data_IF_264019850577
#
_entry.id   IF_264019850577
#
_cell.length_a   1.000
_cell.length_b   1.000
_cell.length_c   1.000
_cell.angle_alpha   90.00
_cell.angle_beta   90.00
_cell.angle_gamma   90.00
#
_symmetry.space_group_name_H-M   'P 1'
#
loop_
_entity.id
_entity.type
_entity.pdbx_description
1 polymer ?
#
# COMPACT_ATOMS: atom_id res chain seq x y z
N UNK A 1 15.94 15.11 11.29
CA UNK A 1 16.90 16.51 10.75
C UNK A 1 16.26 18.13 11.56
N UNK A 2 14.52 18.25 11.50
CA UNK A 2 14.11 19.15 12.35
C UNK A 2 14.92 19.34 13.69
N UNK A 3 14.54 18.37 14.73
CA UNK A 3 14.71 18.48 16.35
C UNK A 3 16.50 18.90 16.39
N UNK A 4 17.16 18.42 14.99
CA UNK A 4 18.65 18.56 15.40
C UNK A 4 19.14 19.52 14.84
N UNK A 5 18.67 20.23 13.61
CA UNK A 5 18.64 21.64 13.54
C UNK A 5 18.20 22.79 14.66
N UNK A 6 17.17 22.39 14.97
CA UNK A 6 16.92 23.53 16.29
C UNK A 6 17.54 23.33 17.11
N UNK A 7 18.17 22.11 17.63
CA UNK A 7 18.39 21.61 19.03
C UNK A 7 20.08 22.85 18.84
N UNK A 8 20.44 22.63 17.40
CA UNK A 8 22.11 23.13 17.00
C UNK A 8 21.61 24.54 17.42
N UNK A 9 21.37 25.60 16.62
CA UNK A 9 20.22 26.56 16.78
C UNK A 9 20.54 26.83 17.90
N UNK A 10 19.51 26.57 18.65
CA UNK A 10 19.48 26.94 20.25
C UNK A 10 20.69 27.17 20.85
N UNK A 11 21.47 25.57 20.88
CA UNK A 11 22.61 25.51 21.66
C UNK A 11 23.92 26.86 21.50
N UNK A 12 23.80 27.21 19.99
CA UNK A 12 24.59 27.93 19.40
C UNK A 12 24.44 29.50 19.94
N UNK A 13 22.94 29.99 20.08
CA UNK A 13 22.26 30.46 20.75
C UNK A 13 22.38 31.12 22.07
N UNK A 14 22.25 29.91 22.79
CA UNK A 14 22.65 30.24 24.14
C UNK A 14 24.59 30.42 24.25
N UNK A 15 25.18 29.88 23.33
CA UNK A 15 26.52 30.09 23.71
C UNK A 15 27.22 31.35 23.36
N UNK A 16 26.31 32.41 22.51
CA UNK A 16 26.61 33.43 22.07
C UNK A 16 26.41 34.15 22.98
N UNK A 17 25.12 33.91 24.20
CA UNK A 17 24.71 34.59 25.17
C UNK A 17 25.45 34.44 27.16
N UNK A 18 26.09 33.41 26.66
CA UNK A 18 26.45 32.73 28.04
C UNK A 18 28.18 32.52 27.74
N UNK A 19 28.12 32.37 26.79
CA UNK A 19 30.11 32.10 26.58
C UNK A 19 30.91 33.30 27.29
N UNK A 20 31.23 33.67 27.71
CA UNK A 20 32.35 35.19 28.28
C UNK A 20 33.24 35.25 26.77
N UNK A 21 34.00 34.38 26.22
CA UNK A 21 34.66 34.85 25.08
C UNK A 21 33.50 35.14 24.06
N UNK A 22 32.64 34.84 23.62
CA UNK A 22 31.70 35.20 22.44
C UNK A 22 30.59 36.31 23.01
N UNK A 23 30.85 36.50 24.75
CA UNK A 23 30.18 37.85 24.97
C UNK A 23 30.84 39.32 24.56
N UNK A 24 32.46 38.64 24.89
CA UNK A 24 33.09 39.62 24.52
C UNK A 24 33.34 40.34 22.68
N UNK A 25 33.15 39.32 22.18
CA UNK A 25 33.46 39.64 20.73
C UNK A 25 32.04 40.16 20.05
N UNK A 26 30.70 39.77 20.78
CA UNK A 26 29.14 39.81 19.92
C UNK A 26 28.90 41.20 20.85
N UNK A 27 29.25 41.77 22.03
CA UNK A 27 28.80 43.13 22.90
C UNK A 27 27.64 42.12 23.46
N UNK A 28 27.56 41.00 23.78
CA UNK A 28 26.16 40.86 24.71
C UNK A 28 26.26 40.23 25.48
N UNK A 29 25.25 40.57 26.50
CA UNK A 29 24.89 40.72 28.23
C UNK A 29 23.98 39.54 28.52
N UNK A 30 24.33 38.55 29.12
CA UNK A 30 23.88 37.52 30.17
C UNK A 30 22.71 38.01 30.38
N UNK A 31 21.51 37.01 29.70
CA UNK A 31 19.85 37.43 30.33
C UNK A 31 20.46 36.44 31.89
N UNK A 32 19.11 37.57 33.06
CA UNK A 32 19.25 36.74 34.07
C UNK A 32 18.17 35.49 34.46
N UNK A 33 18.91 34.59 35.25
CA UNK A 33 18.19 33.23 35.38
C UNK A 33 16.53 33.64 35.53
N UNK A 34 16.00 34.57 36.62
CA UNK A 34 14.73 34.76 36.55
C UNK A 34 14.14 35.04 34.68
N UNK A 35 14.37 35.72 33.94
CA UNK A 35 14.12 35.74 32.39
C UNK A 35 14.19 34.49 32.03
N UNK A 36 15.20 33.81 32.11
CA UNK A 36 15.52 32.42 31.33
C UNK A 36 14.57 31.62 31.63
N UNK A 37 14.22 31.61 32.66
CA UNK A 37 13.74 30.41 33.43
C UNK A 37 11.95 30.84 32.56
N UNK A 38 11.88 32.08 32.69
CA UNK A 38 10.51 32.67 32.25
C UNK A 38 10.51 32.18 30.65
N UNK A 39 11.23 32.23 29.98
CA UNK A 39 11.17 32.42 28.74
C UNK A 39 11.37 30.11 28.32
N UNK A 40 11.70 29.78 29.34
CA UNK A 40 11.47 28.46 29.07
C UNK A 40 10.35 27.78 29.61
N UNK A 41 9.78 28.43 30.67
CA UNK A 41 8.46 27.64 31.04
C UNK A 41 7.48 28.41 29.83
N UNK A 42 7.55 29.27 28.66
CA UNK A 42 6.55 29.75 28.44
C UNK A 42 6.82 29.04 26.61
N UNK A 43 8.14 28.59 26.57
CA UNK A 43 8.44 27.64 25.59
C UNK A 43 7.63 26.52 25.60
N UNK A 44 8.29 25.74 27.10
CA UNK A 44 7.42 24.38 27.57
C UNK A 44 5.90 24.16 27.03
N UNK A 45 5.12 25.39 27.88
CA UNK A 45 3.65 25.73 27.51
C UNK A 45 3.31 25.63 26.59
N UNK A 46 4.13 26.56 25.65
CA UNK A 46 3.67 26.34 23.99
C UNK A 46 3.66 24.93 23.85
N UNK A 47 4.88 24.55 23.73
CA UNK A 47 4.92 23.25 23.07
C UNK A 47 4.34 22.10 23.99
N UNK A 48 3.43 22.10 25.04
CA UNK A 48 2.39 21.21 25.23
C UNK A 48 1.14 21.61 24.92
N UNK A 49 0.14 22.87 24.61
CA UNK A 49 -0.53 23.47 24.30
C UNK A 49 -0.45 22.98 22.43
N UNK A 50 0.67 23.04 21.89
CA UNK A 50 0.58 22.68 20.70
C UNK A 50 0.37 21.24 20.20
N UNK A 51 1.05 20.69 21.02
CA UNK A 51 1.24 19.07 21.36
C UNK A 51 -0.43 18.42 21.48
N UNK A 52 -1.07 19.21 22.81
CA UNK A 52 -2.38 19.27 23.59
C UNK A 52 -3.54 19.68 22.12
N UNK A 53 -3.17 20.27 21.62
CA UNK A 53 -4.27 20.75 20.48
C UNK A 53 -4.10 19.64 19.48
N UNK A 54 -2.92 19.35 19.07
CA UNK A 54 -2.48 18.33 17.94
C UNK A 54 -3.20 16.71 18.09
N UNK A 55 -3.24 16.64 19.57
CA UNK A 55 -4.15 15.47 20.04
C UNK A 55 -5.56 15.82 20.11
N UNK A 56 -6.03 16.47 20.67
CA UNK A 56 -7.42 17.11 20.30
C UNK A 56 -7.87 16.83 18.91
N UNK A 57 -7.44 17.32 17.60
CA UNK A 57 -7.37 17.51 16.67
C UNK A 57 -7.63 16.02 15.98
N UNK A 58 -6.87 15.50 16.55
CA UNK A 58 -6.65 13.72 16.38
C UNK A 58 -7.64 12.87 16.45
N UNK A 59 -8.24 13.86 17.97
CA UNK A 59 -9.71 12.82 18.44
C UNK A 59 -10.92 13.26 17.81
N UNK A 60 -10.95 14.50 17.85
CA UNK A 60 -12.11 14.84 16.63
C UNK A 60 -12.11 14.40 15.42
N UNK A 61 -10.59 14.56 14.52
CA UNK A 61 -10.65 13.77 12.85
C UNK A 61 -11.14 12.22 13.40
N UNK A 62 -10.44 11.50 14.23
CA UNK A 62 -10.84 10.06 14.35
C UNK A 62 -12.37 9.40 14.04
N UNK A 63 -13.28 11.12 15.40
CA UNK A 63 -14.62 10.80 15.67
C UNK A 63 -15.58 11.26 14.15
N UNK A 64 -14.80 12.03 13.37
CA UNK A 64 -15.27 12.58 11.92
C UNK A 64 -15.36 11.47 11.29
N UNK A 65 -13.87 10.95 10.78
CA UNK A 65 -13.84 9.97 10.02
C UNK A 65 -14.47 8.54 10.01
N UNK A 66 -15.22 8.33 11.84
CA UNK A 66 -15.79 7.73 11.71
C UNK A 66 -17.56 8.00 11.68
N UNK A 67 -17.47 8.68 11.87
CA UNK A 67 -18.90 9.67 11.92
C UNK A 67 -19.19 9.77 10.20
N UNK A 68 -18.53 10.08 9.31
CA UNK A 68 -18.42 10.22 7.87
C UNK A 68 -19.15 8.83 7.23
N UNK A 69 -17.74 7.69 7.69
CA UNK A 69 -18.07 6.73 7.34
C UNK A 69 -19.67 6.12 6.95
N UNK A 70 -20.20 6.70 8.17
CA UNK A 70 -21.47 5.73 8.75
C UNK A 70 -22.54 7.12 7.85
N UNK A 71 -22.22 8.19 7.89
CA UNK A 71 -23.39 9.16 7.58
C UNK A 71 -23.50 9.22 5.95
N UNK A 72 -22.21 9.00 5.30
CA UNK A 72 -22.15 8.98 4.05
C UNK A 72 -23.14 7.41 3.29
N UNK A 73 -23.30 6.46 4.36
CA UNK A 73 -24.91 5.37 3.79
C UNK A 73 -25.16 5.34 4.39
N UNK A 74 -25.99 6.08 5.60
CA UNK A 74 -27.50 6.21 6.73
C UNK A 74 -27.69 7.48 6.78
N UNK A 75 -28.46 8.40 6.08
CA UNK A 75 -28.99 9.70 6.24
C UNK A 75 -29.32 9.66 7.59
N UNK A 76 -28.66 11.34 8.16
CA UNK A 76 -29.23 11.88 8.97
C UNK A 76 -30.06 11.16 10.54
N UNK A 77 -30.00 10.40 11.31
CA UNK A 77 -30.14 9.89 12.52
C UNK A 77 -30.03 10.28 13.55
N UNK A 78 -29.98 11.16 14.66
CA UNK A 78 -29.55 11.56 15.83
C UNK A 78 -29.56 10.35 16.70
N UNK A 79 -29.09 9.11 16.71
CA UNK A 79 -28.85 7.99 17.57
C UNK A 79 -27.43 7.48 17.78
N UNK A 80 -26.62 8.53 18.50
CA UNK A 80 -25.42 7.68 18.62
C UNK A 80 -25.26 6.57 19.88
N UNK A 81 -26.29 6.06 20.30
CA UNK A 81 -26.29 5.18 21.26
C UNK A 81 -26.29 3.38 20.72
N UNK A 82 -25.87 2.59 20.61
CA UNK A 82 -25.88 1.68 20.24
C UNK A 82 -25.73 1.02 18.55
N UNK A 83 -24.26 1.44 17.90
CA UNK A 83 -24.01 0.84 16.63
C UNK A 83 -23.34 0.06 16.81
N UNK A 84 -23.68 -1.74 16.53
CA UNK A 84 -23.30 -3.18 17.03
C UNK A 84 -22.00 -2.76 15.89
N UNK A 85 -21.36 -3.36 16.04
CA UNK A 85 -19.99 -4.23 15.69
C UNK A 85 -20.02 -4.62 14.25
N UNK A 86 -20.84 -3.81 12.82
CA UNK A 86 -21.08 -4.52 11.92
C UNK A 86 -20.60 -4.56 11.29
N UNK A 87 -19.37 -5.97 10.94
CA UNK A 87 -18.55 -6.40 10.05
C UNK A 87 -18.86 -5.70 8.95
N UNK A 88 -17.48 -4.80 8.11
CA UNK A 88 -17.42 -5.16 6.58
C UNK A 88 -17.47 -6.47 5.78
N UNK A 89 -19.09 -6.59 5.48
CA UNK A 89 -19.05 -7.74 4.88
C UNK A 89 -18.58 -7.73 3.59
N UNK A 90 -17.55 -8.36 3.10
CA UNK A 90 -16.24 -8.35 2.28
C UNK A 90 -16.72 -9.54 1.33
N UNK A 91 -17.83 -8.90 0.03
CA UNK A 91 -17.73 -10.26 -0.48
C UNK A 91 -17.79 -11.63 -0.71
N UNK A 92 -18.09 -12.53 -0.92
CA UNK A 92 -17.22 -13.64 -1.38
C UNK A 92 -17.99 -14.37 -2.59
N UNK A 93 -17.46 -14.46 -3.52
CA UNK A 93 -17.94 -15.01 -4.39
C UNK A 93 -17.01 -16.08 -5.15
N UNK A 94 -17.18 -17.19 -5.54
CA UNK A 94 -16.71 -18.69 -6.17
C UNK A 94 -17.01 -18.30 -7.70
N UNK A 95 -15.83 -18.37 -8.06
CA UNK A 95 -15.93 -18.18 -10.02
C UNK A 95 -15.15 -19.89 -10.17
N UNK A 96 -15.61 -20.16 -11.16
CA UNK A 96 -15.28 -21.31 -11.79
C UNK A 96 -15.91 -21.59 -13.23
N UNK A 97 -15.20 -22.35 -14.14
CA UNK A 97 -15.26 -22.42 -15.86
C UNK A 97 -13.85 -22.06 -16.45
N UNK A 98 -13.70 -21.55 -17.83
CA UNK A 98 -13.13 -21.04 -18.78
C UNK A 98 -12.85 -19.78 -18.34
N UNK A 99 -12.03 -19.01 -19.00
CA UNK A 99 -11.35 -17.67 -18.67
C UNK A 99 -12.67 -16.68 -18.44
N UNK A 100 -13.25 -16.85 -19.46
CA UNK A 100 -14.06 -15.77 -19.69
C UNK A 100 -15.56 -16.15 -19.00
N UNK A 101 -16.32 -17.36 -18.64
CA UNK A 101 -16.92 -17.55 -17.64
C UNK A 101 -16.66 -16.81 -16.34
N UNK A 102 -15.32 -17.24 -15.99
CA UNK A 102 -15.18 -16.82 -14.55
C UNK A 102 -15.33 -15.13 -14.61
N UNK A 103 -14.61 -14.28 -15.93
CA UNK A 103 -15.05 -13.33 -16.17
C UNK A 103 -16.40 -12.80 -15.82
N UNK A 104 -17.38 -13.41 -16.94
CA UNK A 104 -18.54 -12.78 -17.15
C UNK A 104 -19.36 -12.97 -15.57
N UNK A 105 -19.34 -14.09 -14.84
CA UNK A 105 -19.57 -14.50 -13.34
C UNK A 105 -19.16 -12.89 -12.70
N UNK A 106 -18.20 -12.77 -12.53
CA UNK A 106 -17.42 -11.74 -11.97
C UNK A 106 -17.68 -9.94 -12.20
N UNK A 107 -18.04 -10.06 -13.47
CA UNK A 107 -18.86 -8.80 -13.90
C UNK A 107 -20.23 -8.61 -13.58
N UNK A 108 -21.05 -10.13 -13.83
CA UNK A 108 -22.29 -10.25 -13.20
C UNK A 108 -23.12 -10.04 -11.96
N UNK A 109 -22.03 -11.02 -11.17
CA UNK A 109 -21.77 -10.52 -9.43
C UNK A 109 -21.40 -8.79 -8.94
N UNK A 110 -20.45 -8.70 -9.67
CA UNK A 110 -19.89 -7.39 -9.06
C UNK A 110 -20.36 -6.25 -9.69
N UNK A 111 -20.82 -6.23 -10.67
CA UNK A 111 -21.22 -5.17 -11.08
C UNK A 111 -21.25 -3.55 -10.83
N UNK A 112 -22.38 -3.19 -9.59
CA UNK A 112 -22.04 -2.09 -8.75
C UNK A 112 -20.50 -1.80 -8.61
N UNK A 113 -20.40 -2.86 -8.02
CA UNK A 113 -18.58 -1.86 -7.37
C UNK A 113 -17.80 -2.07 -8.75
N UNK A 114 -17.95 -2.75 -9.97
CA UNK A 114 -17.04 -1.93 -10.79
C UNK A 114 -17.26 -1.07 -11.50
N UNK A 115 -18.92 -0.61 -11.17
CA UNK A 115 -18.75 0.81 -11.51
C UNK A 115 -18.59 2.01 -10.74
N UNK A 116 -18.30 1.87 -9.37
CA UNK A 116 -17.53 2.35 -8.25
C UNK A 116 -16.51 2.51 -8.57
N UNK A 117 -15.85 1.27 -8.83
CA UNK A 117 -14.27 1.76 -9.52
C UNK A 117 -14.11 2.39 -10.10
N UNK A 118 -14.76 2.05 -11.58
CA UNK A 118 -14.60 2.96 -12.57
C UNK A 118 -14.53 4.43 -12.72
N UNK A 119 -15.71 4.65 -11.72
CA UNK A 119 -15.63 6.04 -10.80
C UNK A 119 -14.84 6.96 -10.10
N UNK A 120 -14.21 6.26 -9.12
CA UNK A 120 -13.20 6.06 -8.63
C UNK A 120 -11.86 6.29 -9.52
N UNK A 121 -11.28 5.79 -10.37
CA UNK A 121 -10.41 5.41 -10.94
C UNK A 121 -10.27 7.18 -12.35
N UNK A 122 -11.78 7.54 -13.13
CA UNK A 122 -11.77 8.39 -13.81
C UNK A 122 -11.36 9.61 -12.85
N UNK A 123 -11.77 9.88 -11.94
CA UNK A 123 -10.95 10.61 -10.77
C UNK A 123 -10.26 10.98 -10.90
N UNK A 124 -9.42 9.80 -10.23
CA UNK A 124 -7.90 9.50 -9.83
C UNK A 124 -7.13 9.95 -11.12
N UNK A 125 -7.19 9.64 -11.95
CA UNK A 125 -6.27 9.93 -13.38
C UNK A 125 -6.51 11.38 -14.09
N UNK A 126 -7.92 11.82 -14.07
CA UNK A 126 -8.30 13.54 -13.98
C UNK A 126 -7.71 14.11 -13.25
N UNK A 127 -7.62 13.96 -11.89
CA UNK A 127 -7.17 14.74 -10.84
C UNK A 127 -5.51 14.98 -10.78
N UNK A 128 -4.92 13.21 -10.84
CA UNK A 128 -3.99 13.28 -10.25
C UNK A 128 -2.77 12.97 -11.34
N UNK A 129 -3.16 12.72 -12.62
CA UNK A 129 -2.52 12.41 -13.58
C UNK A 129 -2.51 13.42 -14.65
N UNK A 130 -3.36 14.33 -14.41
CA UNK A 130 -4.42 14.92 -15.80
C UNK A 130 -4.68 14.32 -16.95
N UNK A 131 -4.91 13.22 -16.73
CA UNK A 131 -5.95 12.71 -17.93
C UNK A 131 -6.97 12.54 -18.17
N UNK A 132 -7.95 12.92 -18.99
CA UNK A 132 -9.32 12.23 -19.46
C UNK A 132 -8.97 11.14 -19.39
N UNK A 133 -10.36 10.20 -19.39
CA UNK A 133 -10.79 8.49 -19.29
C UNK A 133 -9.87 8.21 -20.87
N UNK A 134 -10.75 9.29 -22.19
CA UNK A 134 -10.47 8.57 -23.60
C UNK A 134 -8.99 8.71 -23.63
N UNK A 135 -8.01 9.24 -22.84
CA UNK A 135 -6.02 9.04 -22.76
C UNK A 135 -6.02 7.95 -21.98
N UNK A 136 -6.42 7.87 -21.32
CA UNK A 136 -6.43 6.47 -20.19
C UNK A 136 -6.60 5.32 -20.91
N UNK A 137 -7.71 5.65 -21.91
CA UNK A 137 -8.14 4.38 -22.97
C UNK A 137 -6.86 4.41 -24.32
N UNK A 138 -6.20 5.46 -24.10
CA UNK A 138 -5.33 4.96 -25.40
C UNK A 138 -4.03 4.22 -24.69
N UNK A 139 -3.39 4.64 -23.31
CA UNK A 139 -3.01 3.89 -22.82
C UNK A 139 -3.18 2.46 -22.65
N UNK A 140 -4.54 1.91 -22.17
CA UNK A 140 -4.76 0.81 -21.92
C UNK A 140 -4.79 0.18 -22.93
N UNK A 141 -5.31 0.48 -24.56
CA UNK A 141 -5.46 0.01 -25.40
C UNK A 141 -3.67 -0.72 -26.13
N UNK A 142 -2.38 0.23 -25.45
CA UNK A 142 -1.42 -0.44 -25.41
C UNK A 142 -1.03 -1.53 -24.89
N UNK A 143 -1.55 -2.04 -23.91
CA UNK A 143 -0.96 -2.76 -22.72
C UNK A 143 -2.53 -4.03 -23.83
N UNK A 144 -3.44 -3.71 -23.38
CA UNK A 144 -4.44 -5.07 -24.53
C UNK A 144 -3.30 -5.82 -25.64
N UNK A 145 -2.52 -5.48 -26.51
CA UNK A 145 -1.54 -5.95 -27.54
C UNK A 145 -0.48 -7.02 -26.50
N UNK A 146 0.20 -6.27 -25.24
CA UNK A 146 0.85 -7.51 -25.00
C UNK A 146 0.26 -8.52 -24.33
N UNK A 147 -0.97 -8.33 -23.70
CA UNK A 147 -1.82 -9.27 -23.06
C UNK A 147 -2.37 -9.77 -23.91
N UNK A 148 -2.65 -9.81 -25.01
CA UNK A 148 -3.44 -10.55 -26.09
C UNK A 148 -2.20 -11.83 -26.46
N UNK A 149 -0.98 -10.90 -26.44
CA UNK A 149 -0.20 -11.55 -27.05
C UNK A 149 0.74 -12.60 -25.61
N UNK A 150 0.66 -11.95 -24.66
CA UNK A 150 1.50 -12.76 -23.47
C UNK A 150 0.76 -13.82 -22.49
N UNK A 151 -1.03 -13.05 -22.08
CA UNK A 151 -1.58 -13.90 -21.43
C UNK A 151 -3.28 -13.94 -22.21
N UNK A 152 -3.35 -14.67 -23.75
CA UNK A 152 -4.07 -14.15 -23.87
C UNK A 152 -5.76 -14.58 -23.16
N UNK A 153 -5.66 -15.53 -22.24
CA UNK A 153 -6.24 -16.29 -21.36
C UNK A 153 -7.22 -15.17 -19.83
N UNK A 154 -6.32 -14.49 -20.02
CA UNK A 154 -6.51 -13.12 -18.84
C UNK A 154 -7.40 -12.20 -19.45
N UNK A 155 -6.80 -11.91 -21.20
CA UNK A 155 -7.90 -11.01 -21.84
C UNK A 155 -9.29 -11.11 -21.88
N UNK A 156 -9.21 -12.42 -22.27
CA UNK A 156 -10.79 -13.67 -22.07
C UNK A 156 -11.42 -12.89 -20.65
N UNK A 157 -10.83 -13.31 -19.83
CA UNK A 157 -11.30 -12.99 -18.20
C UNK A 157 -11.67 -11.70 -18.35
N UNK A 158 -10.96 -11.27 -18.73
CA UNK A 158 -11.15 -9.29 -18.61
C UNK A 158 -12.32 -8.62 -19.62
N UNK A 159 -12.94 -9.60 -21.13
CA UNK A 159 -13.64 -9.81 -21.48
C UNK A 159 -15.47 -10.09 -20.79
N UNK A 160 -14.73 -10.91 -20.66
CA UNK A 160 -15.87 -11.21 -19.87
C UNK A 160 -16.41 -10.72 -18.55
N UNK A 161 -15.49 -10.04 -17.87
CA UNK A 161 -15.49 -9.02 -17.21
C UNK A 161 -16.55 -8.19 -17.55
N UNK A 162 -16.25 -7.35 -18.23
CA UNK A 162 -16.80 -6.19 -19.30
C UNK A 162 -18.26 -6.71 -19.97
N UNK A 163 -17.91 -8.20 -20.35
CA UNK A 163 -20.00 -8.09 -20.72
C UNK A 163 -20.92 -8.73 -20.04
N UNK A 164 -20.16 -8.87 -18.99
CA UNK A 164 -21.08 -8.79 -17.18
C UNK A 164 -21.75 -8.61 -16.39
N UNK A 165 -20.76 -7.21 -16.92
CA UNK A 165 -21.15 -5.35 -16.32
C UNK A 165 -22.42 -5.34 -16.87
N UNK A 166 -22.00 -5.14 -18.74
CA UNK A 166 -23.21 -5.18 -19.60
C UNK A 166 -23.17 -3.71 -20.25
N UNK A 167 -22.17 -2.59 -19.77
CA UNK A 167 -22.33 -1.29 -20.13
C UNK A 167 -21.17 -0.47 -19.76
N UNK A 168 -20.40 -1.32 -19.84
CA UNK A 168 -18.53 -0.56 -20.40
C UNK A 168 -18.07 -1.62 -21.20
N UNK A 169 -17.07 -1.19 -21.44
CA UNK A 169 -15.72 -1.54 -22.76
C UNK A 169 -14.80 -2.61 -22.01
N UNK A 170 -14.19 -3.50 -22.74
CA UNK A 170 -12.98 -3.79 -22.47
C UNK A 170 -11.83 -2.99 -22.10
N UNK A 171 -11.76 -2.27 -23.13
CA UNK A 171 -10.59 -0.99 -22.06
C UNK A 171 -10.65 -0.09 -21.01
N UNK A 172 -11.91 -0.18 -20.36
CA UNK A 172 -12.12 0.20 -19.16
C UNK A 172 -11.78 -0.92 -18.51
N UNK A 173 -11.64 -2.05 -18.01
CA UNK A 173 -11.20 -3.12 -17.37
C UNK A 173 -9.56 -3.40 -17.82
N UNK A 174 -9.31 -3.20 -18.90
CA UNK A 174 -7.91 -3.18 -19.32
C UNK A 174 -7.32 -2.28 -18.55
N UNK A 175 -7.81 -0.93 -18.31
CA UNK A 175 -7.11 0.47 -17.70
C UNK A 175 -7.16 0.07 -16.01
N UNK A 176 -8.25 -0.66 -15.57
CA UNK A 176 -8.33 -0.69 -14.10
C UNK A 176 -7.04 -2.09 -14.08
N UNK A 177 -6.73 -2.92 -15.14
CA UNK A 177 -5.92 -3.95 -14.64
C UNK A 177 -4.55 -3.39 -14.95
N UNK A 178 -3.90 -2.08 -15.57
CA UNK A 178 -3.01 -1.47 -15.91
C UNK A 178 -2.90 -0.49 -14.95
N UNK A 179 -4.05 -0.11 -14.33
CA UNK A 179 -3.90 1.10 -13.39
C UNK A 179 -2.37 1.46 -12.79
N UNK A 180 -1.84 0.79 -12.22
CA UNK A 180 -0.17 0.81 -11.50
C UNK A 180 0.88 1.50 -12.41
N UNK A 181 0.80 0.73 -13.40
CA UNK A 181 1.72 1.53 -14.81
C UNK A 181 0.87 2.84 -15.34
N UNK A 182 -0.13 3.01 -15.17
CA UNK A 182 -0.27 4.59 -15.79
C UNK A 182 -0.37 5.40 -15.01
N UNK A 183 -0.58 5.10 -13.30
CA UNK A 183 -0.34 6.04 -12.98
C UNK A 183 0.89 6.34 -11.91
N UNK A 184 1.63 5.43 -11.81
CA UNK A 184 3.24 5.29 -11.58
C UNK A 184 4.26 5.88 -12.51
N UNK A 185 3.99 5.56 -13.71
CA UNK A 185 4.63 6.20 -14.94
C UNK A 185 4.39 7.52 -15.08
N UNK A 186 3.62 8.69 -14.79
CA UNK A 186 3.21 9.78 -14.66
C UNK A 186 3.22 10.03 -13.27
N UNK A 187 4.04 9.82 -12.35
CA UNK A 187 4.52 10.45 -10.91
C UNK A 187 3.76 10.08 -10.05
N UNK A 188 2.49 9.81 -10.21
CA UNK A 188 1.38 9.73 -9.22
C UNK A 188 1.53 8.95 -7.77
N UNK A 189 1.29 9.18 -6.84
CA UNK A 189 0.99 7.98 -5.38
C UNK A 189 -0.13 7.50 -6.05
N UNK A 190 0.00 6.35 -5.71
CA UNK A 190 -1.49 5.48 -5.37
C UNK A 190 -1.10 4.91 -4.14
N UNK A 191 -2.47 4.91 -3.30
CA UNK A 191 -2.36 4.74 -2.15
C UNK A 191 -1.73 3.33 -1.39
N UNK A 192 -1.33 3.59 -0.47
CA UNK A 192 -0.49 2.48 0.28
C UNK A 192 -1.13 1.49 0.93
N UNK A 193 -0.86 0.53 0.22
CA UNK A 193 -1.77 -0.42 0.71
C UNK A 193 -0.59 -1.48 1.73
N UNK A 194 -1.63 -1.75 3.27
CA UNK A 194 -0.81 -2.85 4.26
C UNK A 194 -2.39 -3.28 4.44
N UNK A 195 -1.92 -4.58 4.12
CA UNK A 195 -3.18 -5.90 4.65
C UNK A 195 -2.90 -6.57 5.51
N UNK A 196 -3.73 -6.46 6.66
CA UNK A 196 -3.70 -7.58 7.90
C UNK A 196 -4.84 -9.05 7.19
N UNK A 197 -3.67 -9.99 7.23
CA UNK A 197 -4.42 -11.29 6.27
C UNK A 197 -5.24 -11.68 7.49
N UNK A 198 -6.49 -12.03 7.91
CA UNK A 198 -7.47 -12.95 8.57
C UNK A 198 -7.36 -14.44 7.99
N UNK A 199 -7.00 -15.40 9.00
CA UNK A 199 -7.13 -17.32 9.08
C UNK A 199 -8.91 -17.01 8.55
N UNK A 200 -8.92 -17.78 7.83
CA UNK A 200 -10.86 -18.66 7.41
C UNK A 200 -11.21 -19.03 9.05
N UNK A 201 -12.38 -19.47 9.62
CA UNK A 201 -12.49 -20.14 10.36
C UNK A 201 -12.85 -21.62 9.20
N UNK A 202 -13.06 -22.51 9.89
CA UNK A 202 -13.51 -23.95 9.17
C UNK A 202 -13.49 -23.95 8.09
N UNK A 203 -13.01 -25.11 7.48
CA UNK A 203 -13.37 -25.95 6.56
C UNK A 203 -13.64 -25.94 4.92
N UNK A 204 -12.76 -26.25 4.22
CA UNK A 204 -13.03 -26.21 2.87
C UNK A 204 -12.71 -27.51 2.11
N UNK A 205 -13.46 -28.03 1.75
CA UNK A 205 -13.13 -29.64 0.93
C UNK A 205 -12.12 -29.23 -0.52
N UNK A 206 -11.46 -29.96 -1.02
CA UNK A 206 -10.76 -30.39 -1.86
C UNK A 206 -11.10 -30.82 -3.52
N UNK A 207 -10.84 -29.97 -4.57
CA UNK A 207 -11.39 -30.26 -5.49
C UNK A 207 -10.89 -29.64 -7.16
N UNK A 208 -11.06 -28.22 -6.67
CA UNK A 208 -10.55 -27.52 -7.77
C UNK A 208 -9.26 -26.58 -8.18
N UNK A 209 -8.49 -26.59 -8.84
CA UNK A 209 -6.79 -26.57 -8.98
C UNK A 209 -7.24 -24.44 -9.35
N UNK A 210 -8.13 -23.97 -9.78
CA UNK A 210 -8.15 -22.84 -9.79
C UNK A 210 -9.31 -21.86 -8.66
N UNK A 211 -9.19 -22.37 -7.54
CA UNK A 211 -9.77 -21.70 -6.08
C UNK A 211 -8.70 -20.88 -5.56
N UNK A 212 -8.67 -18.84 -6.46
CA UNK A 212 -8.16 -18.14 -5.91
C UNK A 212 -8.46 -17.24 -4.56
N UNK A 213 -8.04 -17.12 -3.45
CA UNK A 213 -8.75 -16.54 -2.33
C UNK A 213 -7.56 -14.84 -2.31
N UNK A 214 -8.70 -14.29 -2.79
CA UNK A 214 -8.31 -12.52 -3.42
C UNK A 214 -8.61 -11.88 -2.16
N UNK A 215 -7.84 -11.36 -1.40
CA UNK A 215 -7.80 -10.55 -0.05
C UNK A 215 -8.32 -9.11 -0.34
N UNK A 216 -8.68 -8.15 0.18
CA UNK A 216 -8.80 -6.66 -1.00
C UNK A 216 -9.27 -6.47 -1.86
N UNK A 217 -9.94 -7.05 -2.41
CA UNK A 217 -10.74 -6.99 -3.65
C UNK A 217 -11.28 -6.01 -4.47
N UNK A 218 -10.48 -5.47 -5.28
CA UNK A 218 -10.82 -4.07 -6.22
C UNK A 218 -11.34 -4.77 -7.51
N UNK A 219 -12.64 -4.72 -7.45
CA UNK A 219 -13.94 -5.37 -8.77
C UNK A 219 -13.52 -4.97 -9.76
N UNK A 220 -13.11 -6.02 -10.82
CA UNK A 220 -12.89 -5.75 -11.91
C UNK A 220 -11.58 -6.06 -12.42
N UNK A 221 -10.76 -6.16 -10.99
CA UNK A 221 -9.04 -6.50 -11.38
C UNK A 221 -9.02 -7.82 -11.01
N UNK A 222 -8.38 -8.85 -11.98
CA UNK A 222 -8.41 -10.13 -12.32
C UNK A 222 -7.06 -10.56 -11.15
N UNK A 223 -6.55 -10.27 -10.31
CA UNK A 223 -4.78 -10.64 -9.81
C UNK A 223 -4.45 -9.26 -8.77
N UNK A 224 -4.54 -10.15 -7.86
CA UNK A 224 -4.15 -8.99 -6.45
C UNK A 224 -2.91 -9.89 -5.41
N UNK A 225 -3.80 -9.34 -4.23
CA UNK A 225 -2.86 -9.59 -3.04
C UNK A 225 -3.82 -11.43 -2.64
N UNK A 226 -3.03 -12.28 -2.25
CA UNK A 226 -4.25 -13.56 -1.80
C UNK A 226 -3.33 -15.05 -2.19
N UNK A 227 -3.54 -16.35 -2.18
CA UNK A 227 -3.14 -17.28 -1.76
C UNK A 227 -3.37 -18.36 -2.66
N UNK A 228 -3.22 -19.73 -2.74
CA UNK A 228 -3.64 -20.75 -3.54
C UNK A 228 -3.39 -21.83 -3.24
N UNK A 229 -4.35 -23.03 -3.27
CA UNK A 229 -4.15 -24.14 -2.72
C UNK A 229 -2.96 -25.14 -2.94
N UNK A 230 -2.02 -24.81 -3.58
CA UNK A 230 -0.79 -25.08 -3.47
C UNK A 230 0.28 -24.32 -2.56
N UNK A 231 -0.68 -23.31 -1.46
CA UNK A 231 0.47 -22.74 -0.41
C UNK A 231 1.35 -21.72 -1.02
N UNK A 232 0.74 -21.42 -2.33
CA UNK A 232 1.43 -19.59 -3.01
C UNK A 232 0.44 -18.21 -2.27
N UNK A 233 1.45 -17.86 -1.47
CA UNK A 233 1.01 -16.55 -1.70
C UNK A 233 1.31 -15.25 -1.83
N UNK A 234 1.14 -14.19 -2.40
CA UNK A 234 1.83 -12.93 -2.63
C UNK A 234 1.19 -11.98 -2.24
N UNK A 235 2.05 -10.85 -1.63
CA UNK A 235 1.82 -9.71 -1.43
C UNK A 235 2.19 -8.38 -2.23
N UNK A 236 1.89 -7.35 -2.21
CA UNK A 236 2.53 -6.39 -3.43
C UNK A 236 2.73 -5.14 -2.81
N UNK A 237 3.84 -4.34 -2.88
CA UNK A 237 3.97 -2.99 -2.51
C UNK A 237 4.36 -2.00 -4.14
N UNK A 238 4.00 -1.05 -4.15
CA UNK A 238 4.06 -0.65 -5.19
C UNK A 238 5.88 1.09 -4.93
N UNK A 239 6.42 0.29 -6.33
CA UNK A 239 7.76 1.20 -6.48
C UNK A 239 7.57 2.45 -7.69
N UNK A 240 8.05 3.57 -7.21
CA UNK A 240 7.93 4.80 -8.27
C UNK A 240 9.15 4.72 -8.65
N UNK A 241 9.55 3.97 -9.74
CA UNK A 241 10.77 4.21 -10.91
C UNK A 241 10.25 4.13 -12.60
N UNK A 242 11.20 4.82 -13.20
CA UNK A 242 11.33 4.80 -14.62
C UNK A 242 11.72 3.77 -15.32
N UNK A 243 11.64 2.86 -16.54
CA UNK A 243 10.84 3.48 -17.67
C UNK A 243 9.45 2.46 -17.23
N UNK A 244 8.73 2.81 -17.89
CA UNK A 244 7.16 1.74 -18.13
C UNK A 244 7.13 1.29 -19.56
N UNK A 245 7.00 0.11 -19.62
CA UNK A 245 7.20 -0.59 -20.77
C UNK A 245 5.76 -1.48 -21.57
N UNK A 246 5.20 -0.59 -22.09
CA UNK A 246 3.44 -1.23 -22.49
C UNK A 246 3.72 -2.24 -23.51
N UNK A 247 4.97 -2.73 -23.51
CA UNK A 247 4.70 -4.18 -24.42
C UNK A 247 5.05 -5.32 -23.25
N UNK A 248 5.12 -5.23 -22.24
CA UNK A 248 5.42 -6.02 -21.02
C UNK A 248 3.87 -6.01 -20.45
N UNK A 249 3.87 -7.58 -19.45
CA UNK A 249 2.17 -7.61 -19.03
C UNK A 249 2.84 -6.39 -17.48
N UNK A 250 1.28 -5.60 -16.95
CA UNK A 250 0.88 -5.47 -16.26
C UNK A 250 0.88 -6.42 -14.62
N UNK A 251 1.48 -5.50 -13.38
CA UNK A 251 1.75 -6.10 -12.63
C UNK A 251 0.46 -6.94 -11.78
N UNK A 252 -0.96 -6.60 -12.22
CA UNK A 252 -1.82 -7.61 -11.40
C UNK A 252 -1.89 -8.80 -12.28
N UNK A 253 -1.30 -8.55 -13.40
CA UNK A 253 -1.80 -9.95 -14.12
C UNK A 253 -0.52 -10.74 -13.95
N UNK A 254 0.77 -10.25 -13.75
CA UNK A 254 1.98 -11.22 -12.70
C UNK A 254 1.27 -11.67 -11.74
N UNK A 255 1.03 -11.20 -10.46
CA UNK A 255 -0.13 -11.53 -9.54
C UNK A 255 -0.82 -12.30 -9.66
N UNK A 256 -1.98 -12.74 -11.03
CA UNK A 256 -2.97 -13.39 -11.13
C UNK A 256 -1.75 -14.88 -11.49
N UNK A 257 -0.99 -14.64 -12.37
CA UNK A 257 0.02 -15.79 -13.21
C UNK A 257 0.66 -16.23 -12.26
N UNK A 258 1.45 -15.47 -10.46
CA UNK A 258 1.85 -16.66 -9.77
C UNK A 258 1.17 -16.87 -9.17
N UNK A 259 0.11 -16.73 -8.61
CA UNK A 259 -1.15 -17.35 -8.10
C UNK A 259 -1.74 -18.71 -8.63
N UNK A 260 -1.91 -18.99 -9.98
CA UNK A 260 -1.66 -19.54 -11.07
C UNK A 260 -0.12 -20.80 -10.71
N UNK A 261 0.65 -20.48 -10.19
CA UNK A 261 1.53 -21.18 -9.91
C UNK A 261 2.00 -22.23 -8.65
N UNK A 262 2.53 -23.19 -8.21
CA UNK A 262 2.62 -24.01 -7.69
C UNK A 262 4.12 -23.96 -6.34
N UNK A 263 4.70 -23.15 -7.04
CA UNK A 263 6.12 -22.55 -5.96
C UNK A 263 6.18 -21.50 -6.41
N UNK A 264 7.39 -20.90 -5.66
CA UNK A 264 7.88 -19.46 -5.91
C UNK A 264 8.76 -19.67 -7.30
N UNK A 265 9.45 -20.77 -7.45
CA UNK A 265 10.18 -20.89 -8.82
C UNK A 265 9.57 -20.81 -9.80
N UNK A 266 8.93 -21.32 -9.83
CA UNK A 266 7.77 -21.94 -11.26
C UNK A 266 7.06 -20.35 -11.50
N UNK A 267 6.70 -19.57 -10.19
CA UNK A 267 6.24 -18.35 -10.52
C UNK A 267 7.60 -17.28 -10.88
N UNK A 268 8.42 -17.10 -10.62
CA UNK A 268 9.73 -16.41 -11.21
C UNK A 268 10.04 -17.03 -12.41
N UNK A 269 10.25 -18.04 -12.90
CA UNK A 269 10.35 -18.70 -14.46
C UNK A 269 9.26 -18.04 -15.36
N UNK A 270 8.17 -18.35 -14.88
CA UNK A 270 7.03 -17.63 -15.83
C UNK A 270 7.00 -16.53 -16.10
N UNK A 271 7.09 -15.56 -14.76
CA UNK A 271 7.79 -14.12 -14.97
C UNK A 271 8.91 -13.77 -16.00
N UNK A 272 10.11 -14.55 -15.84
CA UNK A 272 10.79 -14.41 -17.05
C UNK A 272 10.37 -14.57 -17.88
N UNK A 273 10.17 -15.63 -18.53
CA UNK A 273 9.97 -16.32 -19.67
C UNK A 273 8.95 -15.69 -20.68
N UNK A 274 8.48 -14.01 -19.70
CA UNK A 274 7.25 -13.59 -19.98
C UNK A 274 8.02 -12.08 -20.47
N UNK A 275 9.26 -11.50 -20.40
CA UNK A 275 10.23 -11.07 -20.61
C UNK A 275 10.11 -9.65 -19.48
N UNK A 276 9.21 -10.12 -17.93
CA UNK A 276 9.18 -9.63 -17.26
C UNK A 276 8.18 -8.44 -16.53
N UNK A 277 8.02 -7.35 -16.17
CA UNK A 277 6.75 -6.44 -15.84
C UNK A 277 7.21 -5.31 -16.73
N UNK A 278 5.80 -4.77 -16.88
CA UNK A 278 5.66 -3.51 -17.17
C UNK A 278 5.75 -2.02 -16.32
N UNK A 279 5.67 -2.47 -15.32
CA UNK A 279 6.34 -1.27 -14.26
C UNK A 279 6.82 -1.86 -13.10
N UNK A 280 7.59 -0.51 -12.28
CA UNK A 280 8.36 -0.89 -11.32
C UNK A 280 7.79 -1.69 -10.09
N UNK A 281 7.95 -2.50 -9.40
CA UNK A 281 7.12 -2.60 -7.92
C UNK A 281 7.80 -4.33 -7.47
N UNK A 282 7.83 -4.39 -6.07
CA UNK A 282 8.20 -5.85 -5.28
C UNK A 282 6.76 -6.56 -5.05
N UNK A 283 6.73 -7.57 -5.27
CA UNK A 283 6.00 -9.01 -5.15
C UNK A 283 6.97 -9.77 -3.36
N UNK A 284 6.21 -9.77 -2.74
CA UNK A 284 6.16 -10.36 -1.83
C UNK A 284 5.88 -12.14 -1.71
N UNK A 285 6.76 -12.93 -2.40
CA UNK A 285 5.89 -14.29 -2.46
C UNK A 285 6.32 -15.90 -1.20
N UNK A 286 5.56 -16.03 -1.09
CA UNK A 286 5.97 -17.38 -0.20
C UNK A 286 5.34 -18.72 -0.81
N UNK A 287 5.39 -20.04 -0.57
CA UNK A 287 5.12 -21.12 -0.37
C UNK A 287 5.57 -22.17 0.91
N UNK A 288 5.43 -23.20 0.79
CA UNK A 288 5.45 -24.29 2.25
C UNK A 288 7.06 -24.23 1.93
N UNK A 289 7.93 -24.12 1.71
CA UNK A 289 9.49 -23.94 1.51
C UNK A 289 10.09 -22.46 1.99
N UNK A 290 9.20 -21.57 2.05
CA UNK A 290 10.08 -20.31 2.76
C UNK A 290 9.33 -18.98 2.14
N UNK A 291 10.12 -17.94 1.67
CA UNK A 291 9.87 -16.63 0.97
C UNK A 291 10.86 -16.14 0.10
N UNK A 292 10.35 -14.99 -0.72
CA UNK A 292 11.27 -14.52 -1.37
C UNK A 292 10.50 -13.01 -2.15
N UNK A 293 11.36 -11.84 -1.65
CA UNK A 293 11.01 -10.38 -2.28
C UNK A 293 11.41 -10.18 -3.82
N UNK A 294 10.27 -10.34 -5.10
CA UNK A 294 10.48 -10.07 -6.06
C UNK A 294 10.41 -8.40 -6.28
N UNK A 295 12.06 -8.19 -6.63
CA UNK A 295 12.21 -6.71 -6.67
C UNK A 295 11.77 -6.65 -8.54
N UNK A 296 10.94 -6.19 -9.16
CA UNK A 296 10.41 -6.40 -10.55
C UNK A 296 10.58 -4.90 -11.29
N UNK A 297 11.11 -4.92 -12.57
CA UNK A 297 11.35 -3.68 -13.52
C UNK A 297 11.41 -4.13 -14.67
N UNK A 298 11.16 -3.20 -15.82
CA UNK A 298 11.23 -3.53 -17.14
C UNK A 298 12.62 -3.69 -17.73
N UNK A 299 13.38 -3.43 -16.93
CA UNK A 299 14.53 -3.70 -17.30
C UNK A 299 15.41 -4.89 -16.82
N UNK A 300 14.54 -5.45 -15.75
CA UNK A 300 15.34 -6.95 -15.09
C UNK A 300 14.22 -6.60 -13.44
N UNK A 301 14.59 -8.30 -12.87
CA UNK A 301 13.53 -8.50 -11.45
C UNK A 301 15.41 -8.94 -10.49
N UNK A 302 15.21 -8.44 -9.39
CA UNK A 302 16.13 -9.16 -8.51
C UNK A 302 15.61 -9.71 -7.22
N UNK A 303 15.67 -10.78 -6.65
CA UNK A 303 14.93 -11.60 -6.16
C UNK A 303 15.88 -11.26 -4.43
N UNK A 304 15.15 -10.55 -3.86
CA UNK A 304 15.75 -10.94 -1.97
C UNK A 304 15.35 -12.39 -1.46
N UNK A 305 16.34 -12.85 -0.94
CA UNK A 305 16.28 -13.92 -0.13
C UNK A 305 16.14 -13.91 1.67
N UNK A 306 15.33 -14.78 2.15
CA UNK A 306 14.98 -14.40 3.63
C UNK A 306 16.70 -14.16 4.25
N UNK A 307 16.66 -13.55 5.27
CA UNK A 307 17.60 -13.12 5.88
C UNK A 307 18.04 -14.53 7.05
N UNK A 308 19.28 -13.81 7.94
CA UNK A 308 19.12 -14.67 8.80
C UNK A 308 18.43 -15.70 9.50
N UNK A 309 17.52 -15.16 9.66
CA UNK A 309 16.32 -15.20 10.58
C UNK A 309 14.90 -15.95 10.27
N UNK A 310 14.68 -15.52 8.76
CA UNK A 310 13.60 -16.33 7.86
C UNK A 310 12.37 -15.09 7.69
N UNK A 311 13.18 -14.73 7.41
CA UNK A 311 12.15 -12.93 7.23
C UNK A 311 12.94 -12.40 6.22
N UNK A 312 11.52 -11.97 5.39
CA UNK A 312 11.77 -10.66 4.50
C UNK A 312 10.62 -9.69 4.85
N UNK A 313 11.48 -8.50 4.45
CA UNK A 313 10.72 -7.09 4.86
C UNK A 313 10.95 -6.57 3.71
N UNK A 314 10.14 -5.62 3.24
CA UNK A 314 10.25 -4.49 2.32
C UNK A 314 9.59 -3.37 2.26
N UNK A 315 9.20 -2.50 1.77
CA UNK A 315 8.26 -1.50 1.77
C UNK A 315 8.03 -0.58 -0.10
N UNK A 316 8.39 0.28 -0.22
CA UNK A 316 7.83 0.72 -1.07
C UNK A 316 9.41 1.66 -2.06
N UNK A 317 10.25 0.61 -1.54
CA UNK A 317 11.43 1.60 -2.60
C UNK A 317 12.53 0.55 -2.85
N UNK A 318 13.48 0.04 -4.27
CA UNK A 318 14.24 -0.86 -4.14
C UNK A 318 15.17 -1.15 -3.10
N UNK A 319 15.12 -1.78 -2.47
CA UNK A 319 16.83 -2.48 -1.34
C UNK A 319 18.03 -2.80 -2.83
N UNK A 320 18.13 -3.58 -4.08
CA UNK A 320 18.97 -4.45 -4.20
C UNK A 320 18.45 -4.09 -5.83
N UNK A 321 17.27 -3.63 -6.68
CA UNK A 321 17.35 -3.46 -7.89
C UNK A 321 17.96 -2.34 -8.19
N UNK A 322 18.82 -1.74 -9.00
CA UNK A 322 19.63 -0.43 -9.14
C UNK A 322 19.61 -0.60 -10.74
N UNK A 323 18.94 -1.58 -11.76
CA UNK A 323 18.56 -1.57 -13.20
C UNK A 323 17.59 -0.08 -13.38
N UNK A 324 16.96 0.41 -12.88
CA UNK A 324 16.26 1.51 -13.21
C UNK A 324 16.36 2.85 -11.99
N UNK A 325 15.94 3.56 -12.68
CA UNK A 325 15.89 5.65 -11.58
C UNK A 325 15.01 5.05 -10.87
N UNK A 326 15.03 5.62 -10.08
CA UNK A 326 14.34 5.39 -8.68
C UNK A 326 14.32 6.68 -8.14
N UNK A 327 13.66 7.99 -8.40
CA UNK A 327 13.49 9.13 -7.95
C UNK A 327 13.34 8.95 -6.39
N UNK A 328 13.34 10.30 -5.49
CA UNK A 328 13.18 10.08 -3.95
C UNK A 328 11.46 10.18 -3.83
N UNK A 329 10.63 9.38 -3.59
CA UNK A 329 8.93 9.30 -3.18
C UNK A 329 9.13 8.56 -1.63
N UNK A 330 8.02 8.93 -0.97
CA UNK A 330 7.70 8.46 -0.10
C UNK A 330 8.19 8.38 1.00
N UNK A 331 8.90 9.88 1.82
CA UNK A 331 10.07 9.48 2.54
C UNK A 331 9.73 8.38 3.89
N UNK A 332 8.48 8.38 4.09
CA UNK A 332 8.43 7.04 5.25
C UNK A 332 9.20 6.52 4.83
N UNK A 333 9.06 5.79 3.66
CA UNK A 333 9.36 4.30 2.88
C UNK A 333 10.77 3.69 4.26
N UNK A 334 11.26 4.12 4.00
CA UNK A 334 12.93 3.53 4.41
C UNK A 334 12.64 3.73 6.21
N UNK A 335 11.52 4.07 6.44
CA UNK A 335 11.88 4.91 7.94
C UNK A 335 10.69 3.82 8.54
N UNK A 336 9.45 3.09 7.29
CA UNK A 336 9.09 1.88 7.89
C UNK A 336 9.85 0.75 7.39
N UNK A 337 10.62 0.32 6.69
CA UNK A 337 11.30 -0.44 6.42
C UNK A 337 12.24 -0.93 7.78
N UNK A 338 13.15 0.20 8.08
CA UNK A 338 13.56 0.08 9.54
C UNK A 338 12.81 -0.37 10.58
N UNK A 339 12.03 0.18 11.38
CA UNK A 339 10.56 0.38 12.14
C UNK A 339 10.34 -1.18 11.62
N UNK A 340 10.28 -2.31 10.90
CA UNK A 340 9.44 -3.10 10.21
C UNK A 340 10.55 -4.36 10.97
N UNK A 341 12.04 -4.31 10.41
CA UNK A 341 12.65 -4.77 10.86
C UNK A 341 13.10 -4.86 12.82
N UNK A 342 12.83 -3.95 12.91
CA UNK A 342 12.83 -3.26 14.27
C UNK A 342 11.90 -4.32 15.14
N UNK A 343 10.49 -4.23 14.60
CA UNK A 343 9.46 -4.78 15.32
C UNK A 343 9.67 -6.42 14.85
N UNK A 344 10.20 -7.01 13.86
CA UNK A 344 10.24 -8.06 13.75
C UNK A 344 11.06 -8.58 14.63
N UNK A 345 12.89 -8.33 14.74
CA UNK A 345 13.72 -8.40 15.69
C UNK A 345 12.60 -8.75 17.37
N UNK A 346 12.26 -7.93 17.62
CA UNK A 346 11.67 -7.58 19.11
C UNK A 346 10.84 -9.32 19.28
N UNK A 347 9.91 -9.42 17.90
CA UNK A 347 9.45 -10.45 18.19
C UNK A 347 10.10 -11.89 18.06
N UNK A 348 10.58 -12.13 17.07
CA UNK A 348 12.00 -12.86 17.26
C UNK A 348 12.78 -12.95 18.84
N UNK A 349 12.90 -12.29 19.41
CA UNK A 349 13.51 -12.16 20.39
C UNK A 349 12.62 -12.52 21.75
N UNK A 350 11.47 -12.11 21.49
CA UNK A 350 10.33 -12.56 22.50
C UNK A 350 9.75 -14.57 22.15
N UNK A 351 9.36 -14.41 21.29
CA UNK A 351 9.39 -15.72 21.07
C UNK A 351 10.03 -17.21 20.80
N UNK A 352 11.69 -16.65 20.08
CA UNK A 352 12.26 -17.57 19.82
C UNK A 352 12.04 -17.87 17.98
N UNK A 353 13.63 -18.33 16.94
CA UNK A 353 13.31 -17.64 16.42
C UNK A 353 12.65 -19.57 15.68
N UNK A 354 13.12 -20.37 15.96
CA UNK A 354 12.27 -22.14 15.87
C UNK A 354 11.40 -22.11 15.93
N UNK A 355 10.60 -20.98 16.60
CA UNK A 355 8.83 -20.97 17.41
C UNK A 355 8.14 -19.79 15.68
N UNK A 356 9.10 -19.50 15.15
CA UNK A 356 8.09 -18.58 14.24
C UNK A 356 6.96 -18.78 13.75
N UNK A 357 7.35 -19.84 12.80
CA UNK A 357 6.23 -20.63 11.94
C UNK A 357 5.14 -21.19 12.76
N UNK A 358 4.69 -21.44 14.02
CA UNK A 358 3.88 -21.96 15.12
C UNK A 358 3.24 -20.99 15.88
N UNK A 359 3.84 -20.24 16.16
CA UNK A 359 3.16 -18.59 16.84
C UNK A 359 3.33 -17.24 16.07
N UNK A 360 3.56 -17.15 15.15
CA UNK A 360 3.66 -15.76 13.94
C UNK A 360 1.89 -16.46 13.30
N UNK A 361 0.93 -15.82 13.86
CA UNK A 361 -0.27 -15.53 13.22
C UNK A 361 -0.97 -14.20 13.02
N UNK A 362 -2.00 -13.77 11.97
CA UNK A 362 -2.51 -12.75 11.72
C UNK A 362 -2.50 -12.14 13.12
N UNK A 363 -3.23 -12.42 14.27
CA UNK A 363 -3.29 -11.52 15.36
C UNK A 363 -2.17 -10.83 16.18
N UNK A 364 -0.83 -11.67 15.94
CA UNK A 364 -0.01 -11.60 16.82
C UNK A 364 0.88 -10.61 16.05
N UNK A 365 0.41 -10.53 14.16
CA UNK A 365 1.25 -9.47 13.58
C UNK A 365 0.40 -8.53 13.44
N UNK A 366 -0.69 -8.13 13.50
CA UNK A 366 -1.67 -7.19 13.70
C UNK A 366 -1.31 -6.42 15.29
N UNK A 367 -1.57 -7.28 15.97
CA UNK A 367 -0.98 -6.86 17.48
C UNK A 367 0.56 -6.29 17.78
N UNK A 368 1.36 -6.45 16.77
CA UNK A 368 3.02 -5.91 17.13
C UNK A 368 3.28 -5.53 16.11
N UNK A 369 3.01 -5.79 15.00
CA UNK A 369 3.63 -4.95 13.66
C UNK A 369 2.78 -3.85 13.14
N UNK A 370 1.70 -4.69 12.46
CA UNK A 370 0.79 -3.69 11.73
C UNK A 370 -0.29 -2.57 12.58
N UNK A 371 0.19 -2.88 13.75
CA UNK A 371 -1.08 -1.57 14.67
C UNK A 371 0.40 -0.44 14.95
N UNK A 372 1.49 -0.03 14.41
CA UNK A 372 2.52 0.70 14.68
C UNK A 372 2.56 2.23 13.88
N UNK A 373 2.09 3.11 15.17
CA UNK A 373 2.22 4.64 14.25
C UNK A 373 3.51 5.56 14.56
N UNK A 374 4.79 4.88 14.85
CA UNK A 374 5.42 5.49 14.42
C UNK A 374 5.56 5.86 12.97
N UNK A 375 6.04 7.44 13.36
CA UNK A 375 6.47 8.52 12.09
C UNK A 375 5.09 8.77 11.21
N UNK A 376 3.99 8.69 12.04
CA UNK A 376 2.58 9.09 11.61
C UNK A 376 2.59 10.43 10.90
N UNK A 377 1.71 10.51 9.87
CA UNK A 377 1.01 10.43 9.62
C UNK A 377 1.52 8.77 8.34
N UNK A 378 2.78 8.49 7.57
CA UNK A 378 3.52 7.89 6.89
C UNK A 378 3.70 6.49 7.96
N UNK A 379 3.69 6.49 9.02
CA UNK A 379 3.59 5.00 9.79
C UNK A 379 3.58 3.58 9.33
N UNK A 380 3.52 2.89 9.82
CA UNK A 380 3.10 1.37 8.99
C UNK A 380 1.91 1.27 9.19
N UNK A 381 1.48 1.66 10.69
CA UNK A 381 -0.32 1.66 10.23
C UNK A 381 -0.68 3.22 9.69
N UNK A 382 -0.74 3.70 8.81
CA UNK A 382 -0.67 5.18 7.84
C UNK A 382 -2.13 5.45 8.41
N UNK A 383 -2.37 6.82 8.32
CA UNK A 383 -3.25 7.53 8.46
C UNK A 383 -2.96 8.67 7.38
N UNK A 384 -4.82 8.89 6.96
CA UNK A 384 -4.71 10.04 6.08
C UNK A 384 -3.98 11.35 6.71
N UNK A 385 -3.06 11.68 5.85
CA UNK A 385 -2.14 13.06 6.07
C UNK A 385 -3.36 14.75 5.18
N UNK A 386 -3.62 15.35 6.87
CA UNK A 386 -4.65 16.01 6.52
C UNK A 386 -4.13 17.76 5.69
N UNK A 387 -2.04 17.50 5.72
CA UNK A 387 -1.65 18.47 4.96
C UNK A 387 -1.22 18.16 3.70
N UNK A 388 -1.45 17.29 3.44
CA UNK A 388 -1.75 16.87 2.20
C UNK A 388 -2.25 17.30 1.42
N UNK A 389 -2.44 18.22 0.61
CA UNK A 389 -3.60 18.99 -0.12
C UNK A 389 -4.36 17.73 -0.93
N UNK A 390 -5.71 17.78 -0.47
CA UNK A 390 -6.41 16.84 -0.56
C UNK A 390 -6.83 17.27 -2.08
N UNK A 391 -6.12 17.10 -3.35
CA UNK A 391 -6.92 17.13 -4.47
C UNK A 391 -8.01 16.23 -4.78
N UNK A 392 -8.18 15.02 -3.95
CA UNK A 392 -9.19 13.93 -3.98
C UNK A 392 -10.13 14.35 -2.81
N UNK A 393 -11.51 15.23 -3.41
CA UNK A 393 -12.87 15.61 -2.52
C UNK A 393 -13.17 14.48 -1.94
N UNK A 394 -13.33 14.12 -1.03
CA UNK A 394 -14.12 13.10 -0.38
C UNK A 394 -14.44 11.61 -1.03
N UNK A 395 -13.22 11.10 -1.38
CA UNK A 395 -13.29 9.85 -2.22
C UNK A 395 -12.04 9.33 -0.84
N UNK A 396 -12.44 8.66 -0.03
CA UNK A 396 -11.76 7.93 1.28
C UNK A 396 -11.27 6.76 0.38
N UNK A 397 -9.93 6.29 -0.40
CA UNK A 397 -9.13 5.42 -0.69
C UNK A 397 -9.04 4.48 0.44
N UNK A 398 -10.48 3.68 0.56
CA UNK A 398 -10.62 2.23 1.83
C UNK A 398 -8.84 2.19 1.86
N UNK A 399 -8.51 1.92 3.07
CA UNK A 399 -7.16 1.13 3.75
C UNK A 399 -7.73 -0.43 4.10
#
# INVERSE_FOLDING_TARGET
MLVTTVSTSFVVQLALIYVPFLQNIFQTEALNWADLSTLLMLAAVSLGLHEGRRRYERSLNASITFAIATSARYGDSSDFSVLPMALFNVPRIQLGGSSYEIGLKHGQLLAPQIRDQLEIYRALFREICKFEWPQVLEVAAQFRVAIRNLAPDLLDEMQGIADGVGDIDLLDIVALNSRSEIALDLGTELGLENIDGEKPRDGIDHKDRKAHYMDGHRPGIVGKIGFNSASVGVCLNAIRARPMLPSLLPIHLLLRLALECTSIDTAISTIERLGGTASSQHILIADANGSRGLELSPRGGIYLTEDADGIVVHTNHFLQNKLVDEPPWLTGSPIRLERAHQLCAEIIKDVGRDSLGEVVDAGLLRSRLFCDTVNSPQAICCTPDPMRQASIGHYSILS
#
